data_IF_101490177889
#
_entry.id   IF_101490177889
#
_cell.length_a   1.000
_cell.length_b   1.000
_cell.length_c   1.000
_cell.angle_alpha   90.00
_cell.angle_beta   90.00
_cell.angle_gamma   90.00
#
_symmetry.space_group_name_H-M   'P 1'
#
loop_
_entity.id
_entity.type
_entity.pdbx_description
1 polymer ?
#
# COMPACT_ATOMS: atom_id res chain seq x y z
N UNK A 1 -17.27 -16.62 31.14
CA UNK A 1 -17.09 -15.68 30.55
C UNK A 1 -16.78 -15.71 29.00
N UNK A 2 -17.33 -15.21 27.72
CA UNK A 2 -16.81 -16.06 26.58
C UNK A 2 -15.97 -14.75 26.11
N UNK A 3 -14.63 -15.67 25.80
CA UNK A 3 -13.59 -14.30 25.36
C UNK A 3 -13.79 -14.23 23.82
N UNK A 4 -14.23 -12.88 23.46
CA UNK A 4 -14.47 -12.61 22.26
C UNK A 4 -12.99 -12.54 21.43
N UNK A 5 -13.19 -13.28 20.37
CA UNK A 5 -11.76 -13.86 19.73
C UNK A 5 -12.37 -12.74 18.56
N UNK A 6 -11.27 -11.32 19.04
CA UNK A 6 -11.11 -10.65 17.78
C UNK A 6 -10.72 -10.74 16.38
N UNK A 7 -11.60 -10.72 15.84
CA UNK A 7 -11.07 -11.60 14.74
C UNK A 7 -10.77 -10.50 13.80
N UNK A 8 -9.12 -10.88 13.28
CA UNK A 8 -8.24 -9.57 12.66
C UNK A 8 -8.86 -9.34 11.43
N UNK A 9 -9.09 -8.17 10.98
CA UNK A 9 -9.81 -7.48 9.97
C UNK A 9 -8.67 -7.79 8.69
N UNK A 10 -9.56 -8.70 7.47
CA UNK A 10 -8.61 -9.29 6.55
C UNK A 10 -8.10 -7.73 5.73
N UNK A 11 -7.18 -7.56 4.33
CA UNK A 11 -7.13 -6.65 4.28
C UNK A 11 -8.32 -5.79 3.35
N UNK A 12 -8.91 -6.62 2.43
CA UNK A 12 -10.45 -6.00 2.21
C UNK A 12 -11.16 -5.19 2.90
N UNK A 13 -11.38 -5.55 4.18
CA UNK A 13 -12.07 -5.21 5.11
C UNK A 13 -11.26 -3.80 5.94
N UNK A 14 -9.89 -3.51 6.10
CA UNK A 14 -8.99 -2.37 5.97
C UNK A 14 -9.65 -1.92 5.01
N UNK A 15 -9.26 -1.70 3.51
CA UNK A 15 -9.38 -0.79 2.63
C UNK A 15 -11.26 -0.54 2.59
N UNK A 16 -12.08 -0.99 3.24
CA UNK A 16 -13.36 -0.66 2.91
C UNK A 16 -13.74 0.09 4.09
N UNK A 17 -13.00 -0.26 5.20
CA UNK A 17 -13.05 0.65 6.20
C UNK A 17 -12.07 2.03 5.85
N UNK A 18 -11.57 2.46 5.49
CA UNK A 18 -10.69 3.51 5.15
C UNK A 18 -11.50 4.02 4.06
N UNK A 19 -12.09 3.77 2.84
CA UNK A 19 -13.14 3.97 2.33
C UNK A 19 -14.71 5.03 3.07
N UNK A 20 -15.15 3.89 3.53
CA UNK A 20 -16.06 4.53 4.54
C UNK A 20 -16.01 5.67 5.05
N UNK A 21 -14.97 5.80 6.17
CA UNK A 21 -14.25 7.29 6.71
C UNK A 21 -14.29 7.94 5.78
N UNK A 22 -13.63 7.82 4.60
CA UNK A 22 -13.01 9.01 3.50
C UNK A 22 -14.78 9.52 3.56
N UNK A 23 -15.38 8.86 2.74
CA UNK A 23 -16.44 8.87 2.18
C UNK A 23 -17.63 10.05 3.20
N UNK A 24 -17.49 9.33 4.76
CA UNK A 24 -18.33 10.06 5.49
C UNK A 24 -17.40 11.29 6.03
N UNK A 25 -16.06 11.61 5.92
CA UNK A 25 -15.66 12.90 5.93
C UNK A 25 -16.41 13.92 4.36
N UNK A 26 -16.02 13.01 3.49
CA UNK A 26 -16.10 13.91 2.22
C UNK A 26 -18.00 14.52 1.93
N UNK A 27 -18.58 13.60 2.82
CA UNK A 27 -20.01 14.15 2.98
C UNK A 27 -20.10 15.70 3.75
N UNK A 28 -18.83 15.25 4.47
CA UNK A 28 -19.27 16.46 5.64
C UNK A 28 -18.75 17.71 5.23
N UNK A 29 -17.87 17.76 4.19
CA UNK A 29 -17.08 18.50 3.31
C UNK A 29 -17.27 19.10 2.23
N UNK A 30 -18.51 19.04 1.79
CA UNK A 30 -19.26 19.26 0.79
C UNK A 30 -18.97 18.54 -0.44
N UNK A 31 -19.04 16.99 -0.51
CA UNK A 31 -18.89 16.00 -1.36
C UNK A 31 -17.50 15.84 -2.16
N UNK A 32 -16.80 15.80 -1.65
CA UNK A 32 -15.49 16.22 -2.30
C UNK A 32 -14.37 15.19 -2.03
N UNK A 33 -14.66 14.01 -2.22
CA UNK A 33 -13.36 12.65 -1.94
C UNK A 33 -12.11 13.13 -2.39
N UNK A 34 -12.21 13.73 -4.02
CA UNK A 34 -10.66 13.69 -4.18
C UNK A 34 -10.61 15.49 -4.53
N UNK A 35 -9.68 16.36 -4.34
CA UNK A 35 -10.14 18.12 -4.46
C UNK A 35 -9.14 18.45 -5.99
N UNK A 36 -8.77 17.06 -6.98
CA UNK A 36 -8.38 17.45 -7.89
C UNK A 36 -7.18 17.93 -7.92
N UNK A 37 -6.32 17.58 -7.08
CA UNK A 37 -4.87 17.75 -6.88
C UNK A 37 -4.20 17.55 -8.14
N UNK A 38 -3.27 18.06 -8.76
CA UNK A 38 -2.66 17.66 -10.11
C UNK A 38 -1.68 16.73 -9.66
N UNK A 39 -1.38 16.41 -8.76
CA UNK A 39 -0.27 15.16 -8.33
C UNK A 39 -0.30 13.95 -8.87
N UNK A 40 1.21 13.53 -9.55
CA UNK A 40 1.37 12.39 -10.25
C UNK A 40 0.54 11.37 -9.29
N UNK A 41 0.11 10.31 -10.28
CA UNK A 41 -0.14 8.53 -9.65
C UNK A 41 0.44 8.61 -8.24
N UNK A 42 0.00 7.58 -8.11
CA UNK A 42 0.38 7.29 -6.17
C UNK A 42 2.14 6.25 -6.72
N UNK A 43 3.00 6.24 -5.82
CA UNK A 43 3.89 5.36 -6.36
C UNK A 43 4.61 4.94 -4.78
N UNK A 44 5.57 3.92 -4.81
CA UNK A 44 6.86 3.86 -4.13
C UNK A 44 7.65 4.56 -4.17
N UNK A 45 8.23 4.98 -3.25
CA UNK A 45 9.31 6.25 -3.04
C UNK A 45 10.50 5.80 -3.84
N UNK A 46 11.03 4.36 -3.30
CA UNK A 46 12.36 3.69 -3.35
C UNK A 46 12.25 2.41 -4.42
N UNK A 47 10.68 1.88 -4.78
CA UNK A 47 10.46 0.79 -5.22
C UNK A 47 9.73 1.42 -6.91
N UNK A 48 10.49 0.86 -7.93
CA UNK A 48 9.87 0.91 -9.02
C UNK A 48 8.35 0.38 -9.39
N UNK A 49 7.99 -0.60 -8.69
CA UNK A 49 6.65 -0.90 -8.15
C UNK A 49 5.22 -0.45 -8.69
N UNK A 50 4.87 -1.04 -9.49
CA UNK A 50 3.44 -0.48 -9.56
C UNK A 50 2.41 -0.47 -8.89
N UNK A 51 1.48 0.42 -8.91
CA UNK A 51 0.52 0.20 -7.74
C UNK A 51 -0.75 0.24 -8.37
N UNK A 52 -1.65 -1.01 -8.16
CA UNK A 52 -2.58 -1.37 -8.93
C UNK A 52 -4.11 -0.16 -8.42
N UNK A 53 -5.04 -0.14 -9.23
CA UNK A 53 -5.89 1.00 -9.38
C UNK A 53 -6.52 1.15 -8.18
N UNK A 54 -6.66 0.26 -7.66
CA UNK A 54 -7.52 -0.02 -6.52
C UNK A 54 -6.88 0.70 -5.12
N UNK A 55 -4.97 0.52 -4.84
CA UNK A 55 -4.52 0.79 -3.79
C UNK A 55 -4.40 2.78 -4.29
N UNK A 56 -4.09 2.60 -5.89
CA UNK A 56 -3.40 4.01 -6.34
C UNK A 56 -4.84 5.20 -5.65
N UNK A 57 -6.22 4.06 -6.04
CA UNK A 57 -6.91 5.36 -5.40
C UNK A 57 -6.94 5.48 -4.10
N UNK A 58 -6.95 4.71 -2.84
CA UNK A 58 -6.96 4.65 -1.76
C UNK A 58 -5.65 5.62 -1.43
N UNK A 59 -4.56 5.43 -1.88
CA UNK A 59 -3.39 6.53 -1.73
C UNK A 59 -3.27 8.23 -2.04
N UNK A 60 -4.36 8.17 -3.46
CA UNK A 60 -4.58 9.45 -3.30
C UNK A 60 -5.50 10.31 -2.60
N UNK A 61 -6.71 9.18 -2.28
CA UNK A 61 -7.65 9.66 -1.31
C UNK A 61 -6.78 10.10 0.39
N UNK A 62 -5.99 9.26 0.55
CA UNK A 62 -5.21 9.68 1.45
C UNK A 62 -4.02 10.65 1.44
N UNK A 63 -3.39 10.88 0.34
CA UNK A 63 -3.10 11.99 0.33
C UNK A 63 -3.55 13.32 0.31
N UNK A 64 -4.83 13.75 -0.46
CA UNK A 64 -5.51 14.51 -0.28
C UNK A 64 -6.06 14.66 1.16
N UNK A 65 -6.31 13.85 1.61
CA UNK A 65 -6.78 14.02 3.17
C UNK A 65 -6.17 14.66 4.02
N UNK A 66 -4.84 14.28 3.93
CA UNK A 66 -3.58 14.82 4.57
C UNK A 66 -2.73 16.23 4.35
N UNK A 67 -3.22 16.30 3.00
CA UNK A 67 -2.65 17.38 2.86
C UNK A 67 -1.33 17.36 2.06
N UNK A 68 -1.28 16.18 1.85
CA UNK A 68 0.73 15.96 1.66
C UNK A 68 0.81 16.73 0.48
N UNK A 69 2.21 17.16 0.02
CA UNK A 69 2.91 17.47 -1.02
C UNK A 69 3.09 16.72 -2.20
N UNK A 70 3.23 15.32 -1.89
CA UNK A 70 3.71 14.45 -2.68
C UNK A 70 2.24 13.28 -2.41
N UNK A 71 2.63 12.55 -3.82
CA UNK A 71 1.95 10.84 -3.96
C UNK A 71 2.89 10.11 -3.85
N UNK A 72 4.20 9.98 -3.12
CA UNK A 72 5.19 9.10 -3.12
C UNK A 72 5.18 8.24 -1.68
N UNK A 73 5.23 7.20 -1.31
CA UNK A 73 4.60 6.22 -0.55
C UNK A 73 5.48 5.25 0.47
N UNK A 74 6.19 5.14 1.31
CA UNK A 74 7.11 4.13 1.66
C UNK A 74 6.36 3.40 2.92
N UNK A 75 7.35 2.29 3.40
CA UNK A 75 7.15 1.04 4.19
C UNK A 75 7.56 1.60 5.12
N UNK A 76 7.17 1.45 6.64
CA UNK A 76 7.48 1.88 7.75
C UNK A 76 9.21 0.98 8.20
N UNK A 77 9.70 -0.15 7.66
CA UNK A 77 10.89 -0.56 7.70
C UNK A 77 11.37 0.02 6.68
N UNK A 78 11.28 0.70 5.69
CA UNK A 78 11.88 1.14 4.33
C UNK A 78 12.40 2.69 4.91
N UNK A 79 11.85 3.65 5.76
CA UNK A 79 12.07 4.76 5.99
C UNK A 79 13.13 4.37 7.68
N UNK A 80 13.19 3.29 8.27
CA UNK A 80 14.59 3.12 9.10
C UNK A 80 15.82 2.31 8.69
N UNK A 81 15.70 1.66 7.11
CA UNK A 81 16.98 1.68 7.00
C UNK A 81 17.59 2.95 6.34
N UNK A 82 17.05 4.11 5.70
CA UNK A 82 17.30 5.15 5.74
C UNK A 82 17.67 6.50 6.79
N UNK A 83 17.78 5.38 8.11
CA UNK A 83 17.88 6.62 8.88
C UNK A 83 16.44 7.48 9.32
N UNK A 84 15.48 7.34 8.27
CA UNK A 84 14.38 7.86 8.60
C UNK A 84 13.38 7.35 9.94
N UNK A 85 12.16 7.89 10.02
CA UNK A 85 11.42 7.50 10.70
C UNK A 85 9.69 8.41 10.62
N UNK A 86 8.82 7.85 10.62
CA UNK A 86 7.14 7.92 10.46
C UNK A 86 6.77 8.72 12.17
N UNK A 87 6.97 9.99 11.58
CA UNK A 87 5.90 10.91 12.80
C UNK A 87 5.43 10.46 13.81
N UNK A 88 5.44 10.42 14.99
CA UNK A 88 4.34 10.56 16.06
C UNK A 88 3.38 10.31 15.78
N UNK A 89 2.40 9.65 15.56
CA UNK A 89 1.13 9.94 15.76
C UNK A 89 0.42 9.68 14.13
N UNK A 90 1.22 9.75 12.97
CA UNK A 90 1.12 9.75 11.90
C UNK A 90 0.18 8.17 11.47
N UNK A 91 -0.91 8.45 11.09
CA UNK A 91 -1.40 7.43 10.49
C UNK A 91 -0.98 6.90 9.18
N UNK A 92 -1.07 5.39 8.28
CA UNK A 92 -0.48 4.91 7.38
C UNK A 92 -2.20 4.64 6.78
N UNK A 93 -1.54 4.11 5.34
CA UNK A 93 -3.11 3.64 4.71
C UNK A 93 -2.53 2.51 4.53
N UNK A 94 -3.75 1.48 4.30
CA UNK A 94 -3.64 0.53 4.19
C UNK A 94 -3.70 -0.15 2.84
N UNK A 95 -2.68 -0.73 2.14
CA UNK A 95 -2.41 -1.73 0.70
C UNK A 95 -2.42 -2.60 0.66
N UNK A 96 -2.83 -3.57 -0.19
CA UNK A 96 -3.27 -4.61 -0.58
C UNK A 96 -1.93 -5.49 -1.68
N UNK A 97 -1.18 -6.35 -1.38
CA UNK A 97 -0.61 -6.63 -1.65
C UNK A 97 -1.26 -8.09 -2.33
N UNK A 98 -0.78 -8.69 -3.76
CA UNK A 98 -1.15 -10.19 -4.03
C UNK A 98 0.19 -10.74 -4.37
N UNK A 99 -0.16 -11.87 -3.19
CA UNK A 99 1.48 -13.16 -3.27
C UNK A 99 1.02 -13.93 -4.23
N UNK A 100 1.49 -14.30 -5.57
CA UNK A 100 1.58 -15.62 -6.21
C UNK A 100 2.70 -16.10 -6.33
N UNK A 101 3.45 -16.13 -5.11
CA UNK A 101 4.92 -16.88 -5.77
C UNK A 101 4.65 -18.68 -4.82
N UNK A 102 3.28 -18.55 -4.02
CA UNK A 102 2.95 -20.00 -3.74
C UNK A 102 1.79 -20.72 -5.04
N UNK A 103 2.27 -22.38 -4.68
CA UNK A 103 1.23 -23.10 -5.52
C UNK A 103 0.74 -24.10 -4.85
N UNK A 104 -0.02 -24.73 -4.44
CA UNK A 104 -1.04 -25.89 -3.83
C UNK A 104 -1.45 -27.04 -4.90
N UNK A 105 -1.30 -28.27 -4.08
CA UNK A 105 -1.36 -29.25 -4.84
C UNK A 105 -3.13 -29.37 -5.14
N UNK A 106 -3.51 -29.69 -6.04
CA UNK A 106 -4.82 -29.80 -6.45
C UNK A 106 -5.32 -30.54 -5.60
N UNK A 107 -4.88 -31.85 -5.06
CA UNK A 107 -5.31 -33.53 -4.41
C UNK A 107 -5.05 -33.14 -2.77
N UNK A 108 -4.28 -32.37 -2.91
CA UNK A 108 -3.60 -31.98 -1.25
C UNK A 108 -3.45 -30.65 -0.71
N UNK A 109 -4.22 -29.89 0.32
CA UNK A 109 -4.17 -28.24 0.60
C UNK A 109 -3.42 -28.11 1.21
N UNK A 110 -2.38 -29.00 1.69
CA UNK A 110 -1.75 -28.98 2.58
C UNK A 110 0.24 -29.16 1.84
N UNK A 111 0.10 -29.75 0.96
CA UNK A 111 1.67 -29.87 -0.20
C UNK A 111 1.35 -28.11 -0.74
N UNK A 112 2.37 -27.23 -0.22
CA UNK A 112 3.09 -26.15 -0.67
C UNK A 112 3.93 -25.84 -1.04
N UNK A 113 4.30 -25.57 -2.75
CA UNK A 113 5.84 -25.20 -3.32
C UNK A 113 5.64 -23.63 -3.63
N UNK A 114 7.26 -23.14 -3.53
CA UNK A 114 7.10 -22.15 -3.85
C UNK A 114 7.06 -22.30 -5.54
N UNK A 115 6.85 -20.92 -6.32
CA UNK A 115 6.87 -20.58 -7.54
C UNK A 115 8.07 -21.12 -8.27
N UNK A 116 9.21 -20.75 -7.80
CA UNK A 116 10.93 -21.70 -7.65
C UNK A 116 10.65 -23.00 -8.29
N UNK A 117 10.37 -23.49 -7.14
CA UNK A 117 10.10 -25.06 -6.37
C UNK A 117 9.03 -25.79 -7.99
N UNK A 118 8.01 -25.28 -8.10
CA UNK A 118 7.18 -25.16 -9.27
C UNK A 118 7.59 -25.20 -10.72
N UNK A 119 8.55 -24.02 -11.09
CA UNK A 119 8.91 -23.72 -12.29
C UNK A 119 9.95 -25.08 -12.59
N UNK A 120 11.26 -26.01 -10.94
CA UNK A 120 12.15 -26.91 -11.32
C UNK A 120 10.72 -28.22 -11.73
N UNK A 121 10.15 -28.51 -11.33
CA UNK A 121 9.14 -29.92 -11.49
C UNK A 121 8.86 -30.00 -13.26
N UNK A 122 9.34 -31.14 -13.31
CA UNK A 122 8.56 -31.70 -14.71
C UNK A 122 7.04 -31.14 -15.11
N UNK A 123 6.82 -30.95 -16.26
CA UNK A 123 5.23 -30.35 -16.97
C UNK A 123 4.28 -31.20 -16.46
N UNK A 124 4.70 -32.79 -16.50
CA UNK A 124 3.81 -33.82 -15.95
C UNK A 124 3.13 -33.68 -14.34
N UNK A 125 3.97 -32.98 -13.73
CA UNK A 125 4.17 -32.90 -12.10
C UNK A 125 3.61 -31.45 -12.00
N UNK A 126 3.84 -30.68 -12.70
CA UNK A 126 3.39 -29.18 -12.59
C UNK A 126 1.48 -29.00 -12.66
N UNK A 127 1.05 -30.20 -13.74
CA UNK A 127 -0.89 -30.17 -14.09
C UNK A 127 -1.22 -30.44 -12.55
N UNK A 128 -0.24 -30.94 -11.79
CA UNK A 128 -1.21 -31.53 -10.03
C UNK A 128 -1.25 -30.22 -9.27
N UNK A 129 -0.31 -29.36 -9.65
CA UNK A 129 -0.46 -27.67 -9.11
C UNK A 129 -1.03 -27.00 -9.57
N UNK A 130 -1.61 -25.72 -8.84
CA UNK A 130 -2.79 -24.29 -8.90
C UNK A 130 -2.00 -23.35 -8.46
N UNK A 131 -1.69 -21.86 -8.87
CA UNK A 131 -1.23 -21.09 -8.27
C UNK A 131 -2.49 -20.81 -7.02
N UNK A 132 -1.86 -20.73 -5.65
CA UNK A 132 -2.43 -20.19 -4.56
C UNK A 132 -2.63 -18.86 -3.63
N UNK A 133 -2.43 -17.67 -4.60
CA UNK A 133 -2.88 -16.18 -4.60
C UNK A 133 -2.95 -16.18 -3.09
N UNK A 134 -1.85 -15.27 -2.15
CA UNK A 134 -2.45 -15.25 -1.17
C UNK A 134 -2.08 -13.74 -1.43
N UNK A 135 -3.42 -12.71 0.00
CA UNK A 135 -3.36 -11.34 0.12
C UNK A 135 -2.31 -10.69 1.51
N UNK A 136 -1.61 -10.11 1.45
CA UNK A 136 -0.61 -9.53 2.27
C UNK A 136 -1.20 -8.17 2.24
N UNK A 137 -1.36 -8.04 3.70
CA UNK A 137 -1.77 -5.95 3.87
C UNK A 137 -0.69 -5.86 4.26
N UNK A 138 0.23 -4.66 3.74
CA UNK A 138 0.94 -3.68 4.17
C UNK A 138 0.30 -1.82 4.63
N UNK A 139 0.90 -1.19 5.38
CA UNK A 139 0.55 0.00 5.89
C UNK A 139 1.55 0.89 5.50
N UNK A 140 0.93 1.71 4.06
CA UNK A 140 2.02 2.82 3.72
C UNK A 140 1.78 3.85 4.49
N UNK A 141 3.09 4.78 4.45
CA UNK A 141 2.77 5.80 4.68
C UNK A 141 3.43 6.87 3.46
N UNK A 142 2.90 8.11 3.46
CA UNK A 142 3.42 9.02 2.75
C UNK A 142 4.62 9.37 3.09
N UNK A 143 5.60 9.98 2.12
CA UNK A 143 6.98 10.63 2.45
C UNK A 143 6.95 12.01 3.69
N UNK A 144 5.97 12.79 3.44
CA UNK A 144 5.37 13.81 4.08
C UNK A 144 5.31 13.78 5.81
N UNK A 145 5.19 12.54 5.54
CA UNK A 145 4.50 11.69 7.89
C UNK A 145 5.39 11.48 7.94
N UNK A 146 7.34 11.09 7.16
CA UNK A 146 7.62 11.04 7.73
C UNK A 146 8.98 12.07 8.20
N UNK A 147 10.16 11.73 8.72
CA UNK A 147 11.31 12.38 8.54
C UNK A 147 12.10 13.17 7.73
N UNK A 148 11.76 12.65 6.52
CA UNK A 148 12.67 12.80 5.29
C UNK A 148 12.89 13.99 4.64
N UNK A 149 11.73 15.10 5.11
CA UNK A 149 11.59 15.96 4.49
C UNK A 149 12.75 16.94 5.48
N UNK A 150 13.49 16.50 6.77
CA UNK A 150 14.51 16.93 7.38
C UNK A 150 15.17 16.29 7.27
N UNK A 151 15.67 14.89 7.07
CA UNK A 151 16.63 14.57 7.22
C UNK A 151 17.74 14.31 5.65
N UNK A 152 17.02 14.14 4.68
CA UNK A 152 17.15 14.21 3.33
C UNK A 152 16.39 15.22 2.43
N UNK A 153 16.42 16.09 2.60
CA UNK A 153 15.72 17.30 2.58
C UNK A 153 16.11 17.27 0.80
N UNK A 154 16.99 17.10 0.33
CA UNK A 154 17.65 17.17 -1.22
C UNK A 154 16.51 16.37 -2.15
N UNK A 155 17.10 14.77 -1.28
CA UNK A 155 15.98 13.89 -2.06
C UNK A 155 14.41 14.31 -2.34
N UNK A 156 14.14 14.69 -1.02
CA UNK A 156 12.27 15.55 -0.60
C UNK A 156 11.87 16.29 -1.74
N UNK A 157 13.01 17.44 -1.67
CA UNK A 157 12.20 18.36 -2.76
C UNK A 157 12.34 18.08 -4.02
N UNK A 158 13.40 16.92 -4.34
CA UNK A 158 13.25 16.49 -5.69
C UNK A 158 12.11 15.37 -5.71
N UNK A 159 11.49 14.50 -4.88
CA UNK A 159 10.45 14.55 -5.22
C UNK A 159 9.18 15.23 -5.23
N UNK A 160 9.14 16.53 -4.57
CA UNK A 160 8.15 17.58 -4.68
C UNK A 160 7.97 17.86 -6.28
N UNK A 161 9.39 18.58 -6.34
CA UNK A 161 9.24 18.73 -7.81
C UNK A 161 8.72 17.93 -8.80
N UNK A 162 8.85 16.48 -8.79
CA UNK A 162 9.31 15.59 -9.34
C UNK A 162 7.58 15.14 -9.78
N UNK A 163 7.05 14.54 -8.75
CA UNK A 163 5.81 13.67 -8.49
C UNK A 163 4.72 14.56 -7.41
N UNK A 164 5.15 15.78 -7.40
CA UNK A 164 3.80 16.82 -6.64
C UNK A 164 2.98 17.62 -7.29
N UNK A 165 1.89 17.89 -6.41
CA UNK A 165 0.99 18.68 -7.80
C UNK A 165 1.92 20.14 -8.12
N UNK A 166 1.60 20.47 -9.01
CA UNK A 166 2.08 21.64 -9.30
C UNK A 166 1.56 22.70 -8.10
N UNK A 167 2.25 23.94 -7.81
CA UNK A 167 1.96 24.87 -6.55
C UNK A 167 0.94 25.44 -7.64
N UNK A 168 -0.19 25.71 -7.31
CA UNK A 168 -1.13 26.61 -8.29
C UNK A 168 -0.20 27.76 -8.40
N UNK A 169 -0.27 28.09 -9.67
CA UNK A 169 -0.02 29.57 -10.23
C UNK A 169 -1.43 30.40 -10.44
#
# INVERSE_FOLDING_TARGET
MAEETIQKKTGAERQAAFLVTALERASQQNGVLLNGTKKQTPRFFDKGLRVNPVNALIMAIHSDMGGFKTNSYVLFNDTKNRGEAVRKGEKGVPFLWTNHSEYVNKDNPEDKITREAFKALPESDQARYKPNPREDVYVLFNIDQTTMPNVHKEDYEKQVQLYGGTADA
#
